data_IF_199377909919
#
_entry.id   IF_199377909919
#
_cell.length_a   1.000
_cell.length_b   1.000
_cell.length_c   1.000
_cell.angle_alpha   90.00
_cell.angle_beta   90.00
_cell.angle_gamma   90.00
#
_symmetry.space_group_name_H-M   'P 1'
#
loop_
_entity.id
_entity.type
_entity.pdbx_description
1 polymer ?
#
# COMPACT_ATOMS: atom_id res chain seq x y z
N UNK A 1 13.30 25.66 31.88
CA UNK A 1 13.30 25.46 32.03
C UNK A 1 13.02 24.65 31.33
N UNK A 2 12.20 24.64 30.50
CA UNK A 2 11.41 24.03 30.28
C UNK A 2 11.04 23.20 29.79
N UNK A 3 11.14 22.00 30.33
CA UNK A 3 10.47 20.76 29.52
C UNK A 3 10.25 21.46 28.41
N UNK A 4 10.54 21.70 27.00
CA UNK A 4 9.23 21.33 26.13
C UNK A 4 8.73 20.06 26.15
N UNK A 5 7.19 20.26 26.74
CA UNK A 5 6.28 18.95 26.09
C UNK A 5 6.11 19.58 25.05
N UNK A 6 6.98 18.50 24.19
CA UNK A 6 6.03 18.54 22.42
C UNK A 6 4.42 17.40 22.83
N UNK A 7 3.87 18.65 22.82
CA UNK A 7 2.46 18.19 22.27
C UNK A 7 2.45 17.77 21.11
N UNK A 8 2.79 16.63 20.88
CA UNK A 8 1.99 15.83 19.53
C UNK A 8 0.79 16.11 19.98
N UNK A 9 -0.08 16.77 19.15
CA UNK A 9 -1.26 16.96 18.34
C UNK A 9 -1.83 15.55 18.01
N UNK A 10 -2.85 14.84 18.84
CA UNK A 10 -3.25 13.71 18.51
C UNK A 10 -4.20 13.86 17.78
N UNK A 11 -4.91 13.43 16.74
CA UNK A 11 -6.39 13.40 16.18
C UNK A 11 -7.06 12.33 16.50
N UNK A 12 -8.17 12.10 16.52
CA UNK A 12 -8.86 11.04 16.93
C UNK A 12 -9.18 10.36 15.60
N UNK A 13 -8.98 9.22 15.66
CA UNK A 13 -8.89 8.03 14.95
C UNK A 13 -10.63 7.82 14.18
N UNK A 14 -10.84 8.14 12.57
CA UNK A 14 -12.80 7.49 12.47
C UNK A 14 -11.75 7.00 10.94
N UNK A 15 -12.31 5.62 10.87
CA UNK A 15 -12.30 4.66 9.78
C UNK A 15 -12.54 5.54 8.57
N UNK A 16 -13.93 6.05 8.68
CA UNK A 16 -14.40 7.10 7.01
C UNK A 16 -13.38 7.65 6.81
N UNK A 17 -12.11 8.54 7.67
CA UNK A 17 -11.30 8.75 6.98
C UNK A 17 -10.53 8.52 6.14
N UNK A 18 -10.39 7.27 6.68
CA UNK A 18 -9.62 6.59 5.46
C UNK A 18 -10.12 5.70 4.47
N UNK A 19 -11.05 5.94 3.82
CA UNK A 19 -12.00 5.49 2.55
C UNK A 19 -12.10 6.72 1.26
N UNK A 20 -12.55 6.37 0.56
CA UNK A 20 -12.70 6.97 -0.55
C UNK A 20 -11.66 7.03 -1.72
N UNK A 21 -11.17 7.85 -2.50
CA UNK A 21 -10.16 8.15 -3.05
C UNK A 21 -8.52 8.32 -2.57
N UNK A 22 -7.69 7.70 -3.06
CA UNK A 22 -6.01 7.80 -1.87
C UNK A 22 -5.10 7.79 -3.31
N UNK A 23 -4.05 8.76 -2.82
CA UNK A 23 -2.95 8.48 -4.22
C UNK A 23 -2.13 7.52 -3.54
N UNK A 24 -1.69 6.85 -4.30
CA UNK A 24 -0.57 5.52 -3.56
C UNK A 24 0.65 5.66 -4.58
N UNK A 25 1.66 5.88 -3.46
CA UNK A 25 3.27 6.12 -4.43
C UNK A 25 3.85 4.95 -3.81
N UNK A 26 4.26 4.07 -4.90
CA UNK A 26 4.98 3.17 -4.26
C UNK A 26 6.31 3.05 -4.98
N UNK A 27 7.53 2.66 -3.68
CA UNK A 27 8.66 2.10 -4.17
C UNK A 27 9.24 1.58 -4.40
N UNK A 28 10.25 0.51 -5.36
CA UNK A 28 10.93 -0.16 -5.07
C UNK A 28 12.01 -0.20 -4.10
N UNK A 29 12.20 -1.09 -3.10
CA UNK A 29 13.67 -0.92 -2.67
C UNK A 29 14.85 -1.70 -2.91
N UNK A 30 15.60 -0.91 -4.16
CA UNK A 30 17.08 -1.64 -4.50
C UNK A 30 17.86 -1.41 -3.32
N UNK A 31 18.18 -2.60 -3.64
CA UNK A 31 19.43 -2.93 -2.43
C UNK A 31 21.37 -2.95 -3.64
N UNK A 32 21.06 -2.66 -4.60
CA UNK A 32 22.14 -2.73 -5.40
C UNK A 32 22.85 -1.11 -5.49
N UNK A 33 23.80 -0.91 -4.69
CA UNK A 33 24.50 0.20 -4.75
C UNK A 33 24.80 0.96 -6.36
N UNK A 34 24.16 2.26 -6.09
CA UNK A 34 24.32 3.19 -7.31
C UNK A 34 22.88 3.10 -8.59
N UNK A 35 22.08 2.22 -7.68
CA UNK A 35 20.85 2.38 -8.34
C UNK A 35 19.95 2.94 -7.96
N UNK A 36 19.20 3.86 -8.68
CA UNK A 36 18.15 4.32 -7.89
C UNK A 36 16.56 3.68 -7.67
N UNK A 37 16.51 4.16 -6.46
CA UNK A 37 14.90 3.65 -6.13
C UNK A 37 13.90 4.17 -7.03
N UNK A 38 12.75 3.42 -7.95
CA UNK A 38 12.19 4.05 -8.77
C UNK A 38 10.76 3.67 -7.88
N UNK A 39 9.45 5.29 -8.22
CA UNK A 39 8.35 5.15 -7.40
C UNK A 39 7.54 5.44 -8.48
N UNK A 40 6.04 4.72 -8.32
CA UNK A 40 4.93 4.51 -9.12
C UNK A 40 3.43 5.29 -8.43
N UNK A 41 3.29 5.98 -9.21
CA UNK A 41 1.96 6.85 -8.55
C UNK A 41 0.96 6.23 -9.07
N UNK A 42 0.03 5.78 -8.30
CA UNK A 42 -1.40 5.71 -8.50
C UNK A 42 -2.25 6.08 -7.95
N UNK A 43 -3.79 6.22 -8.10
CA UNK A 43 -5.11 6.54 -8.12
C UNK A 43 -5.62 4.93 -7.55
N UNK A 44 -6.08 5.24 -6.72
CA UNK A 44 -7.30 4.07 -6.43
C UNK A 44 -8.68 4.86 -5.55
N UNK A 45 -9.16 3.47 -5.05
CA UNK A 45 -10.32 3.56 -4.64
C UNK A 45 -10.24 2.63 -3.51
N UNK A 46 -10.84 3.24 -2.26
CA UNK A 46 -10.72 2.57 -0.98
C UNK A 46 -12.00 2.23 -0.12
N UNK A 47 -12.72 1.42 0.46
CA UNK A 47 -13.92 1.05 1.48
C UNK A 47 -13.41 0.51 2.66
N UNK A 48 -14.18 0.75 3.61
CA UNK A 48 -14.18 -0.20 5.08
C UNK A 48 -15.04 -1.21 4.33
N UNK A 49 -13.93 -2.58 4.91
CA UNK A 49 -14.60 -3.65 4.72
C UNK A 49 -15.97 -3.95 5.55
N UNK A 50 -16.86 -4.70 5.11
CA UNK A 50 -18.31 -4.56 5.31
C UNK A 50 -18.24 -5.54 6.67
N UNK A 51 -17.42 -6.33 6.83
CA UNK A 51 -17.79 -7.28 8.18
C UNK A 51 -16.38 -7.14 9.21
N UNK A 52 -15.37 -6.82 8.88
CA UNK A 52 -14.47 -6.92 9.17
C UNK A 52 -14.25 -5.40 9.98
N UNK A 53 -13.91 -5.67 11.36
CA UNK A 53 -13.71 -4.13 12.03
C UNK A 53 -11.93 -3.44 11.47
N UNK A 54 -12.32 -1.90 11.81
CA UNK A 54 -11.07 -1.58 11.27
C UNK A 54 -9.83 -2.15 10.20
N UNK A 55 -10.83 -2.63 9.12
CA UNK A 55 -10.16 -2.97 8.08
C UNK A 55 -10.72 -2.29 6.57
N UNK A 56 -9.53 -1.92 6.13
CA UNK A 56 -10.05 -1.34 4.55
C UNK A 56 -9.34 -1.72 3.47
N UNK A 57 -10.42 -1.97 2.41
CA UNK A 57 -10.06 -2.57 1.23
C UNK A 57 -9.53 -1.52 -0.07
N UNK A 58 -8.36 -1.92 -0.35
CA UNK A 58 -7.49 -0.90 -1.19
C UNK A 58 -7.80 -1.75 -2.66
N UNK A 59 -8.97 -0.93 -3.16
CA UNK A 59 -9.00 -1.92 -4.78
C UNK A 59 -8.13 -1.25 -5.77
N UNK A 60 -7.92 -2.58 -6.88
CA UNK A 60 -7.16 -2.50 -7.44
C UNK A 60 -5.56 -2.07 -7.35
N UNK A 61 -5.17 -2.47 -6.35
CA UNK A 61 -4.12 -1.41 -5.49
C UNK A 61 -3.01 -1.54 -6.10
N UNK A 62 -2.26 -3.16 -6.91
CA UNK A 62 -1.32 -2.48 -7.66
C UNK A 62 -1.41 -3.31 -9.28
N UNK A 63 -2.13 -4.39 -9.41
CA UNK A 63 -2.49 -4.63 -10.65
C UNK A 63 -4.58 -4.82 -10.60
N UNK A 64 -4.89 -4.03 -11.59
CA UNK A 64 -6.02 -3.78 -11.89
C UNK A 64 -6.91 -5.76 -12.03
N UNK A 65 -7.48 -5.81 -10.94
CA UNK A 65 -8.66 -6.94 -10.40
C UNK A 65 -8.28 -7.49 -9.23
N UNK A 66 -6.97 -7.16 -9.09
CA UNK A 66 -7.03 -7.69 -7.37
C UNK A 66 -6.77 -6.91 -6.12
N UNK A 67 -7.50 -7.10 -5.07
CA UNK A 67 -7.94 -6.05 -3.90
C UNK A 67 -6.75 -6.84 -3.11
N UNK A 68 -6.71 -5.75 -2.16
CA UNK A 68 -5.32 -5.99 -0.69
C UNK A 68 -6.39 -5.14 0.23
N UNK A 69 -6.30 -5.95 1.64
CA UNK A 69 -6.87 -5.41 2.97
C UNK A 69 -5.41 -4.91 3.56
N UNK A 70 -5.90 -3.82 4.60
CA UNK A 70 -5.07 -3.61 5.72
C UNK A 70 -5.99 -3.10 6.59
N UNK A 71 -5.14 -3.65 8.19
CA UNK A 71 -5.95 -3.59 9.44
C UNK A 71 -5.59 -2.64 9.96
N UNK A 72 -6.23 -1.37 10.43
CA UNK A 72 -5.41 0.05 11.20
C UNK A 72 -6.00 -0.65 12.62
N UNK A 73 -4.50 -0.42 13.43
CA UNK A 73 -5.13 -0.64 14.92
C UNK A 73 -4.56 0.49 15.53
N UNK A 74 -5.40 1.49 16.03
CA UNK A 74 -5.60 3.08 16.51
C UNK A 74 -5.22 2.52 17.67
N UNK A 75 -4.32 1.64 18.30
CA UNK A 75 -4.57 0.97 20.15
C UNK A 75 -3.21 1.76 20.40
N UNK A 76 -2.05 2.64 19.46
CA UNK A 76 -0.88 3.32 20.23
C UNK A 76 -1.41 4.94 19.63
N UNK A 77 -1.98 5.68 20.22
CA UNK A 77 -2.22 7.21 19.65
C UNK A 77 -0.89 7.97 19.18
N UNK A 78 0.38 7.59 19.46
CA UNK A 78 1.87 7.90 18.73
C UNK A 78 2.33 7.37 17.36
N UNK A 79 1.87 5.95 17.52
CA UNK A 79 2.59 4.93 16.36
C UNK A 79 1.43 4.08 16.13
N UNK A 80 0.62 4.15 16.22
CA UNK A 80 -1.29 3.64 15.62
C UNK A 80 -0.37 2.45 14.61
N UNK A 81 -0.70 1.23 14.32
CA UNK A 81 -0.15 0.09 13.24
C UNK A 81 -0.99 -0.01 12.40
N UNK A 82 -0.50 -0.43 11.08
CA UNK A 82 -1.04 -0.83 10.23
C UNK A 82 -0.53 -2.33 9.55
N UNK A 83 -1.26 -3.45 10.01
CA UNK A 83 -1.13 -5.04 9.29
C UNK A 83 -2.13 -4.95 8.27
N UNK A 84 -1.08 -6.29 7.85
CA UNK A 84 -1.91 -6.95 6.49
C UNK A 84 -1.85 -8.16 6.93
N UNK A 85 -2.88 -8.89 6.50
CA UNK A 85 -3.26 -10.06 6.47
C UNK A 85 -1.99 -11.40 6.23
N UNK A 86 -1.62 -12.23 6.08
CA UNK A 86 -0.24 -12.66 5.48
C UNK A 86 -0.52 -13.33 4.15
N UNK A 87 0.12 -13.09 3.24
CA UNK A 87 -0.04 -13.79 2.28
C UNK A 87 -1.25 -13.59 0.98
N UNK A 88 -1.54 -12.13 0.70
CA UNK A 88 -3.08 -11.79 0.37
C UNK A 88 -2.36 -11.77 -1.41
N UNK A 89 -3.35 -12.29 -1.99
CA UNK A 89 -2.96 -12.53 -3.19
C UNK A 89 -2.68 -11.40 -4.16
N UNK A 90 -2.01 -10.95 -4.40
CA UNK A 90 -1.15 -9.40 -5.35
C UNK A 90 -1.65 -9.71 -6.96
N UNK A 91 -1.22 -11.16 -7.65
CA UNK A 91 -1.84 -11.35 -8.97
C UNK A 91 -1.49 -12.83 -8.69
N UNK A 92 -2.32 -13.20 -9.40
CA UNK A 92 -2.51 -15.31 -9.43
C UNK A 92 -1.69 -15.67 -10.75
N UNK A 93 -1.73 -14.35 -12.10
CA UNK A 93 -1.62 -14.84 -13.19
C UNK A 93 0.42 -14.25 -13.23
N UNK A 94 1.16 -15.44 -13.78
CA UNK A 94 2.89 -14.72 -14.16
C UNK A 94 2.82 -13.73 -14.76
N UNK A 95 1.83 -13.84 -16.14
CA UNK A 95 2.23 -12.68 -17.11
C UNK A 95 2.33 -11.20 -16.30
N UNK A 96 1.33 -11.20 -15.45
CA UNK A 96 1.59 -10.13 -14.60
C UNK A 96 2.93 -8.94 -14.32
N UNK A 97 3.52 -10.07 -14.10
CA UNK A 97 5.32 -9.41 -14.13
C UNK A 97 6.39 -10.29 -15.30
N UNK A 98 5.46 -10.63 -16.04
CA UNK A 98 5.96 -10.80 -17.15
C UNK A 98 6.74 -12.15 -17.14
N UNK A 99 6.20 -13.28 -16.85
CA UNK A 99 6.38 -14.17 -16.42
C UNK A 99 7.82 -15.27 -15.22
N UNK A 100 7.71 -14.24 -14.62
CA UNK A 100 8.43 -14.73 -13.35
C UNK A 100 8.54 -15.82 -13.02
N UNK A 101 8.77 -17.16 -12.88
CA UNK A 101 8.41 -18.10 -12.31
C UNK A 101 7.58 -19.16 -12.16
N UNK A 102 6.60 -18.69 -13.67
CA UNK A 102 5.51 -19.88 -14.08
C UNK A 102 3.99 -19.36 -13.77
N UNK A 103 3.23 -20.06 -13.49
CA UNK A 103 1.68 -19.87 -13.13
C UNK A 103 1.92 -19.53 -11.82
N UNK A 104 2.45 -19.16 -11.16
CA UNK A 104 2.50 -19.14 -9.50
C UNK A 104 2.17 -17.77 -8.96
N UNK A 105 1.28 -17.77 -8.09
CA UNK A 105 0.87 -16.53 -7.43
C UNK A 105 1.80 -15.79 -6.73
N UNK A 106 1.50 -14.68 -6.95
CA UNK A 106 2.17 -13.62 -6.26
C UNK A 106 1.59 -12.90 -5.16
N UNK A 107 2.25 -13.07 -3.96
CA UNK A 107 1.55 -12.61 -2.93
C UNK A 107 2.68 -11.72 -2.00
N UNK A 108 1.53 -10.72 -1.23
CA UNK A 108 2.31 -9.83 -0.48
C UNK A 108 1.71 -10.11 1.32
N UNK A 109 2.42 -9.47 2.42
CA UNK A 109 2.73 -9.68 3.31
C UNK A 109 3.45 -8.21 3.92
N UNK A 110 3.13 -7.86 5.06
CA UNK A 110 3.80 -7.04 5.77
C UNK A 110 5.82 -7.29 5.29
N UNK A 111 6.30 -6.11 5.25
CA UNK A 111 7.79 -6.34 5.62
C UNK A 111 7.83 -6.48 6.68
N UNK A 112 9.24 -7.90 7.06
CA UNK A 112 9.30 -7.77 8.50
C UNK A 112 10.82 -6.21 9.20
N UNK A 113 10.91 -5.85 7.92
CA UNK A 113 12.28 -4.77 7.97
C UNK A 113 11.79 -3.70 9.28
N UNK A 114 10.33 -2.96 8.70
CA UNK A 114 9.90 -2.03 9.43
C UNK A 114 8.48 -1.81 9.68
N UNK A 115 8.08 -1.32 10.54
CA UNK A 115 6.46 -1.36 11.12
C UNK A 115 6.31 -0.25 10.29
N UNK A 116 4.54 -0.76 9.74
CA UNK A 116 3.52 0.30 8.92
C UNK A 116 3.24 0.99 9.71
N UNK A 117 2.38 2.26 9.72
CA UNK A 117 1.71 3.13 10.54
C UNK A 117 0.68 3.79 9.75
N UNK A 118 -0.13 4.70 10.43
CA UNK A 118 -1.15 5.80 9.58
C UNK A 118 -0.89 6.92 10.73
N UNK A 119 -1.18 8.06 10.26
CA UNK A 119 -1.39 9.56 10.73
C UNK A 119 -2.90 9.86 10.24
N UNK A 120 -3.47 9.88 11.44
CA UNK A 120 -5.13 9.95 11.38
C UNK A 120 -5.01 11.83 11.50
N UNK A 121 -4.31 12.85 11.81
CA UNK A 121 -4.28 14.05 11.59
C UNK A 121 -3.83 14.30 9.99
N UNK A 122 -3.33 13.70 9.45
CA UNK A 122 -2.63 13.83 7.94
C UNK A 122 -3.25 12.58 6.45
N UNK A 123 -4.09 12.07 7.37
CA UNK A 123 -5.14 10.94 6.74
C UNK A 123 -4.11 10.39 5.72
N UNK A 124 -3.01 9.58 5.97
CA UNK A 124 -1.77 8.86 5.19
C UNK A 124 -1.35 7.39 5.85
N UNK A 125 -1.15 6.54 5.15
CA UNK A 125 -0.59 5.25 5.49
C UNK A 125 0.44 5.21 5.36
N UNK A 126 1.86 4.65 5.85
CA UNK A 126 3.15 4.28 5.69
C UNK A 126 3.12 2.51 5.24
N UNK A 127 3.30 2.11 4.31
CA UNK A 127 3.06 0.53 4.33
C UNK A 127 4.28 -0.18 3.61
N UNK A 128 5.04 -0.96 4.32
CA UNK A 128 6.34 -1.84 4.58
C UNK A 128 5.98 -3.25 4.06
N UNK A 129 6.11 -3.37 2.81
CA UNK A 129 5.50 -4.60 2.05
C UNK A 129 6.63 -5.27 1.54
N UNK A 130 6.63 -6.91 1.74
CA UNK A 130 7.49 -7.93 1.29
C UNK A 130 6.22 -8.34 0.27
N UNK A 131 7.05 -8.30 -1.20
CA UNK A 131 6.25 -9.52 -2.35
C UNK A 131 6.97 -10.13 -2.72
N UNK A 132 6.16 -11.47 -2.82
CA UNK A 132 7.02 -12.81 -3.55
C UNK A 132 6.43 -13.88 -3.94
N UNK A 133 6.87 -15.14 -4.33
CA UNK A 133 5.90 -15.58 -5.26
C UNK A 133 5.74 -17.04 -4.87
N UNK A 134 4.54 -17.53 -4.94
CA UNK A 134 4.22 -18.28 -4.32
C UNK A 134 5.38 -19.41 -3.95
N UNK A 135 5.19 -20.36 -2.43
CA UNK A 135 6.59 -21.16 -2.30
C UNK A 135 6.61 -22.49 -3.22
N UNK A 136 7.76 -22.19 -3.85
CA UNK A 136 8.39 -23.21 -5.00
C UNK A 136 9.59 -24.11 -4.32
N UNK A 137 9.16 -24.69 -3.06
CA UNK A 137 10.14 -25.19 -2.58
C UNK A 137 11.69 -24.96 -2.47
N UNK A 138 11.96 -23.98 -2.98
CA UNK A 138 13.16 -23.24 -3.23
C UNK A 138 13.56 -21.83 -2.31
N UNK A 139 14.06 -21.21 -1.70
CA UNK A 139 14.26 -19.96 -1.48
C UNK A 139 14.61 -18.84 -2.27
N UNK A 140 13.79 -19.13 -3.37
CA UNK A 140 13.74 -17.94 -4.76
C UNK A 140 12.97 -17.11 -4.98
N UNK A 141 11.74 -17.43 -4.12
CA UNK A 141 10.42 -16.40 -3.99
C UNK A 141 10.45 -14.85 -3.71
N UNK A 142 11.65 -14.20 -3.58
CA UNK A 142 11.46 -13.12 -3.39
C UNK A 142 11.49 -12.05 -4.10
N UNK A 143 10.20 -11.50 -4.32
CA UNK A 143 10.60 -10.20 -5.45
C UNK A 143 10.87 -9.30 -4.81
N UNK A 144 10.84 -8.71 -4.05
CA UNK A 144 11.27 -7.82 -3.17
C UNK A 144 10.58 -7.09 -2.33
N UNK A 145 10.86 -5.96 -1.66
CA UNK A 145 10.27 -5.06 -0.84
C UNK A 145 10.21 -3.32 -1.30
N UNK A 146 8.56 -3.30 -0.86
CA UNK A 146 8.48 -1.72 -1.26
C UNK A 146 7.92 -1.34 -0.24
N UNK A 147 7.96 -0.12 -0.22
CA UNK A 147 7.61 0.92 0.54
C UNK A 147 6.72 2.17 -0.15
N UNK A 148 5.29 2.45 0.55
CA UNK A 148 4.14 2.74 -0.46
C UNK A 148 3.81 3.81 0.66
N UNK A 149 3.77 5.03 0.23
CA UNK A 149 2.90 6.02 1.36
C UNK A 149 1.15 5.93 0.04
N UNK A 150 0.52 6.10 1.07
CA UNK A 150 -1.18 5.89 0.39
C UNK A 150 -1.55 7.18 1.59
N UNK A 151 -2.05 8.11 0.33
CA UNK A 151 -2.53 9.46 1.18
C UNK A 151 -4.23 9.68 0.00
N UNK A 152 -4.91 9.93 1.37
CA UNK A 152 -6.41 10.26 0.88
C UNK A 152 -6.41 11.47 0.78
N UNK A 153 -7.30 11.49 -0.71
CA UNK A 153 -7.18 13.03 -0.97
C UNK A 153 -9.26 13.49 -1.25
N UNK A 154 -9.46 14.19 -1.86
CA UNK A 154 -11.06 14.58 -2.20
C UNK A 154 -11.11 13.81 -3.41
N UNK A 155 -12.40 14.26 -3.79
CA UNK A 155 -13.20 13.94 -4.80
C UNK A 155 -12.80 14.86 -5.64
N UNK A 156 -12.66 15.60 -5.53
CA UNK A 156 -12.20 17.49 -6.48
C UNK A 156 -10.73 16.73 -6.36
N UNK A 157 -9.69 16.91 -5.90
CA UNK A 157 -8.49 16.66 -5.50
C UNK A 157 -8.06 15.83 -6.65
N UNK A 158 -8.70 14.14 -6.50
CA UNK A 158 -8.48 12.98 -7.10
C UNK A 158 -8.84 13.45 -8.98
N UNK A 159 -10.19 14.55 -9.04
CA UNK A 159 -10.83 14.37 -10.47
C UNK A 159 -9.65 15.79 -11.16
N UNK A 160 -8.89 16.53 -10.38
CA UNK A 160 -8.11 17.27 -10.46
C UNK A 160 -6.51 16.53 -11.31
N UNK A 161 -6.22 15.59 -10.46
CA UNK A 161 -5.26 14.31 -10.69
C UNK A 161 -5.62 13.91 -11.80
N UNK A 162 -6.83 13.52 -11.98
CA UNK A 162 -6.86 12.90 -13.91
C UNK A 162 -6.54 13.79 -14.79
N UNK A 163 -7.50 14.55 -14.14
CA UNK A 163 -7.81 15.54 -15.72
C UNK A 163 -6.36 16.29 -15.50
N UNK A 164 -5.45 17.12 -14.77
CA UNK A 164 -4.28 17.71 -15.32
C UNK A 164 -3.14 17.04 -15.07
N UNK A 165 -3.04 16.00 -14.97
CA UNK A 165 -1.87 14.82 -14.41
C UNK A 165 -1.78 13.71 -15.38
N UNK A 166 -2.63 13.42 -15.67
CA UNK A 166 -3.09 12.10 -16.38
C UNK A 166 -3.15 10.98 -15.78
N UNK A 167 -3.46 10.63 -14.34
CA UNK A 167 -3.18 10.15 -13.25
C UNK A 167 -4.21 9.03 -13.68
N UNK A 168 -4.68 7.66 -14.25
CA UNK A 168 -5.34 6.80 -14.37
C UNK A 168 -6.14 6.12 -13.26
N UNK A 169 -7.08 5.89 -12.98
CA UNK A 169 -7.77 5.54 -11.87
C UNK A 169 -7.14 4.03 -11.86
N UNK A 170 -7.19 3.21 -10.77
CA UNK A 170 -6.95 1.71 -10.69
C UNK A 170 -5.66 1.05 -10.89
N UNK A 171 -5.27 0.42 -10.80
CA UNK A 171 -4.22 -0.73 -10.65
C UNK A 171 -3.46 -1.03 -12.04
N UNK A 172 -2.26 -1.18 -12.16
CA UNK A 172 -1.54 -1.54 -13.59
C UNK A 172 -2.41 -2.95 -14.36
N UNK A 173 -2.67 -2.38 -15.48
CA UNK A 173 -3.16 -3.54 -16.16
C UNK A 173 -1.78 -4.81 -16.71
N UNK A 174 -2.13 -5.81 -17.12
CA UNK A 174 -1.42 -6.95 -17.14
C UNK A 174 -0.64 -6.38 -18.24
N UNK A 175 -1.00 -5.41 -19.40
CA UNK A 175 -0.09 -5.16 -20.54
C UNK A 175 1.04 -3.74 -19.95
N UNK A 176 0.54 -3.39 -18.80
CA UNK A 176 1.58 -1.96 -18.19
C UNK A 176 2.72 -2.77 -17.93
N UNK A 177 3.80 -2.00 -18.33
CA UNK A 177 4.92 -2.40 -17.64
C UNK A 177 5.46 -1.65 -16.10
N UNK A 178 5.35 -2.09 -14.71
CA UNK A 178 5.97 -1.57 -13.89
C UNK A 178 7.25 -0.64 -14.20
#
# INVERSE_FOLDING_TARGET
DRTKVVMQKSCPYDINEFTGWCVVTSTFLNSYPGVENKSIQRLIRTEKHPTEENMIILHDWLFSGYDVTIRLDPGDPIEPLVTMDKNQVLADEASVFGQILGDNKILVTNSPLYDSYFNSCQHFVALWIKVHVEDMGVNMGLVGHFYNIIEWVSDEEAERLQREEGMLPGGVTASGSL
#
